data_IF_197509107364
#
_entry.id   IF_197509107364
#
_cell.length_a   1.000
_cell.length_b   1.000
_cell.length_c   1.000
_cell.angle_alpha   90.00
_cell.angle_beta   90.00
_cell.angle_gamma   90.00
#
_symmetry.space_group_name_H-M   'P 1'
#
loop_
_entity.id
_entity.type
_entity.pdbx_description
1 polymer ?
#
# COMPACT_ATOMS: atom_id res chain seq x y z
N UNK A 1 -18.72 14.68 -4.68
CA UNK A 1 -17.18 14.23 -5.20
C UNK A 1 -16.98 13.32 -4.41
N UNK A 2 -16.49 12.03 -5.06
CA UNK A 2 -15.77 10.97 -4.08
C UNK A 2 -14.17 11.72 -3.64
N UNK A 3 -14.26 11.97 -2.03
CA UNK A 3 -12.98 12.40 -1.92
C UNK A 3 -12.13 11.04 -1.68
N UNK A 4 -10.86 11.70 -1.55
CA UNK A 4 -9.85 10.46 -1.74
C UNK A 4 -8.60 10.81 -0.77
N UNK A 5 -8.08 9.66 0.05
CA UNK A 5 -6.98 9.93 0.76
C UNK A 5 -5.68 8.96 0.24
N UNK A 6 -4.44 9.93 0.19
CA UNK A 6 -3.19 9.12 0.30
C UNK A 6 -2.64 8.39 1.54
N UNK A 7 -1.87 7.49 1.55
CA UNK A 7 -0.96 6.89 2.55
C UNK A 7 -0.18 6.14 1.36
N UNK A 8 1.11 5.52 2.21
CA UNK A 8 1.96 5.04 2.10
C UNK A 8 2.16 3.92 2.86
N UNK A 9 2.69 2.49 2.65
CA UNK A 9 2.99 1.19 3.08
C UNK A 9 4.76 1.12 2.74
N UNK A 10 5.67 1.22 4.09
CA UNK A 10 6.65 1.14 3.78
C UNK A 10 7.67 -0.08 4.11
N UNK A 11 8.27 -0.58 3.76
CA UNK A 11 9.04 -1.76 4.88
C UNK A 11 9.78 -0.80 6.25
N UNK A 12 9.55 -2.41 6.73
CA UNK A 12 9.91 -1.81 8.45
C UNK A 12 11.11 -2.18 8.53
N UNK A 13 11.96 -2.93 8.13
CA UNK A 13 13.24 -3.18 7.80
C UNK A 13 13.54 -3.60 6.14
N UNK A 14 14.77 -3.59 5.78
CA UNK A 14 15.45 -3.65 4.17
C UNK A 14 14.37 -2.91 3.11
N UNK A 15 14.25 -3.95 1.92
CA UNK A 15 13.34 -3.08 1.02
C UNK A 15 12.41 -4.49 0.62
N UNK A 16 11.62 -3.51 -0.23
CA UNK A 16 10.26 -4.33 -1.23
C UNK A 16 11.23 -5.23 -2.34
N UNK A 17 10.54 -6.43 -2.41
CA UNK A 17 11.09 -7.71 -3.09
C UNK A 17 10.21 -8.13 -4.29
N UNK A 18 9.36 -7.39 -4.59
CA UNK A 18 8.35 -7.52 -5.69
C UNK A 18 9.32 -7.72 -6.55
N UNK A 19 8.28 -9.24 -7.49
CA UNK A 19 8.78 -9.00 -8.67
C UNK A 19 7.35 -9.13 -9.67
N UNK A 20 6.99 -8.72 -11.12
CA UNK A 20 5.89 -8.33 -11.56
C UNK A 20 5.04 -8.82 -11.52
N UNK A 21 5.25 -10.48 -11.47
CA UNK A 21 3.85 -11.44 -11.04
C UNK A 21 3.55 -11.28 -9.08
N UNK A 22 4.14 -10.79 -8.38
CA UNK A 22 3.83 -10.78 -7.03
C UNK A 22 3.06 -9.19 -6.70
N UNK A 23 3.51 -8.02 -7.64
CA UNK A 23 3.33 -6.61 -7.60
C UNK A 23 1.77 -6.75 -8.37
N UNK A 24 1.49 -7.31 -9.44
CA UNK A 24 0.09 -7.73 -10.01
C UNK A 24 -0.51 -8.34 -8.79
N UNK A 25 -0.31 -9.20 -7.99
CA UNK A 25 -1.11 -9.29 -7.31
C UNK A 25 -1.62 -8.91 -5.50
N UNK A 26 -0.49 -7.82 -5.54
CA UNK A 26 -0.45 -6.81 -4.64
C UNK A 26 -1.24 -5.90 -5.27
N UNK A 27 -1.44 -5.80 -6.16
CA UNK A 27 -2.40 -4.88 -6.92
C UNK A 27 -3.86 -4.76 -6.75
N UNK A 28 -4.43 -6.17 -7.16
CA UNK A 28 -5.48 -7.06 -6.93
C UNK A 28 -6.26 -6.94 -5.21
N UNK A 29 -4.74 -7.21 -4.49
CA UNK A 29 -5.43 -6.99 -3.19
C UNK A 29 -6.02 -5.51 -2.74
N UNK A 30 -5.16 -4.58 -2.98
CA UNK A 30 -5.05 -3.47 -2.88
C UNK A 30 -6.27 -2.33 -3.40
N UNK A 31 -6.95 -2.61 -4.72
CA UNK A 31 -8.16 -2.87 -5.72
C UNK A 31 -9.07 -2.74 -5.28
N UNK A 32 -9.63 -4.48 -5.04
CA UNK A 32 -10.55 -5.39 -5.09
C UNK A 32 -10.76 -5.38 -3.51
N UNK A 33 -10.29 -5.81 -2.25
CA UNK A 33 -10.34 -5.99 -1.09
C UNK A 33 -10.18 -4.66 -0.17
N UNK A 34 -8.88 -3.67 -0.37
CA UNK A 34 -8.56 -2.30 0.05
C UNK A 34 -9.52 -1.62 -0.80
N UNK A 35 -10.54 -0.57 -0.53
CA UNK A 35 -10.99 0.45 -1.44
C UNK A 35 -10.03 1.26 -1.79
N UNK A 36 -8.90 0.54 -2.75
CA UNK A 36 -8.15 1.69 -3.11
C UNK A 36 -8.57 1.96 -4.82
N UNK A 37 -8.19 3.36 -5.32
CA UNK A 37 -8.54 4.22 -6.28
C UNK A 37 -6.93 3.54 -7.46
N UNK A 38 -6.09 3.49 -6.09
CA UNK A 38 -4.45 3.72 -7.21
C UNK A 38 -3.85 2.76 -6.20
N UNK A 39 -2.88 2.18 -6.90
CA UNK A 39 -1.42 1.69 -5.98
C UNK A 39 -0.42 1.52 -7.11
N UNK A 40 0.83 2.16 -6.78
CA UNK A 40 2.14 2.17 -7.36
C UNK A 40 3.23 2.24 -6.46
N UNK A 41 4.53 1.60 -6.82
CA UNK A 41 5.46 1.46 -6.47
C UNK A 41 6.38 2.79 -6.53
N UNK A 42 7.25 3.27 -5.44
CA UNK A 42 7.73 4.70 -5.24
C UNK A 42 9.04 3.88 -5.22
N UNK A 43 10.07 5.07 -6.15
CA UNK A 43 11.50 4.79 -5.86
C UNK A 43 11.79 3.62 -6.97
N UNK A 44 13.50 3.70 -6.88
CA UNK A 44 13.92 2.70 -7.88
C UNK A 44 15.81 2.38 -7.09
N UNK A 45 15.62 1.14 -6.52
CA UNK A 45 14.93 0.45 -6.23
C UNK A 45 13.47 1.11 -5.27
N UNK A 46 12.34 0.12 -5.42
CA UNK A 46 11.24 0.20 -4.79
C UNK A 46 11.35 0.45 -3.34
N UNK A 47 10.98 1.90 -2.39
CA UNK A 47 11.12 1.49 -1.40
C UNK A 47 9.63 2.04 -0.59
N UNK A 48 8.75 2.27 -1.25
CA UNK A 48 6.88 2.37 -0.27
C UNK A 48 6.30 1.73 -1.58
N UNK A 49 4.65 1.72 -1.30
CA UNK A 49 4.04 1.61 -2.32
C UNK A 49 2.99 2.70 -1.52
N UNK A 50 2.58 3.45 -2.85
CA UNK A 50 2.19 4.80 -2.52
C UNK A 50 0.26 4.42 -3.13
N UNK A 51 -0.52 4.49 -2.05
CA UNK A 51 -1.70 4.04 -2.05
C UNK A 51 -2.98 5.47 -1.86
N UNK A 52 -3.68 5.50 -3.23
CA UNK A 52 -4.51 6.38 -3.08
C UNK A 52 -6.09 5.12 -2.84
N UNK A 53 -6.85 5.64 -1.60
CA UNK A 53 -8.23 5.18 -0.88
C UNK A 53 -9.24 6.06 -1.42
N UNK A 54 -10.33 5.30 -1.48
CA UNK A 54 -11.52 6.25 -1.63
C UNK A 54 -12.08 6.10 -0.06
N UNK A 55 -12.05 7.64 0.61
CA UNK A 55 -12.83 7.95 1.65
C UNK A 55 -12.60 9.38 2.78
N UNK A 56 -13.07 9.50 2.99
CA UNK A 56 -13.61 11.68 3.55
C UNK A 56 -12.49 11.19 4.82
N UNK A 57 -11.21 11.96 4.97
CA UNK A 57 -10.51 12.25 5.73
C UNK A 57 -10.00 11.49 7.08
N UNK A 58 -10.51 9.98 6.91
CA UNK A 58 -9.88 9.26 8.16
C UNK A 58 -9.12 8.22 8.16
N UNK A 59 -7.93 8.48 8.81
CA UNK A 59 -6.61 7.50 8.41
C UNK A 59 -7.23 5.87 8.10
N UNK A 60 -6.15 6.18 6.99
CA UNK A 60 -6.69 4.48 6.17
C UNK A 60 -6.57 3.68 7.17
N UNK A 61 -7.45 2.27 6.94
CA UNK A 61 -6.82 1.31 7.90
C UNK A 61 -6.70 0.47 7.11
N UNK A 62 -5.34 -0.32 6.78
CA UNK A 62 -5.51 -1.47 6.25
C UNK A 62 -5.84 -2.66 6.62
N UNK A 63 -6.74 -3.30 6.56
CA UNK A 63 -7.35 -4.59 7.19
C UNK A 63 -6.23 -5.75 6.95
N UNK A 64 -6.09 -5.84 8.62
CA UNK A 64 -4.40 -6.77 8.94
C UNK A 64 -4.38 -7.77 8.22
N UNK A 65 -5.23 -8.32 7.97
CA UNK A 65 -4.98 -10.05 6.69
C UNK A 65 -4.64 -8.89 5.56
N UNK A 66 -5.28 -8.25 4.44
CA UNK A 66 -4.53 -7.31 3.72
C UNK A 66 -3.25 -6.96 3.67
N UNK A 67 -2.91 -6.33 4.94
CA UNK A 67 -1.40 -6.00 5.22
C UNK A 67 -0.48 -6.98 5.43
N UNK A 68 -1.09 -8.09 6.20
CA UNK A 68 0.17 -9.70 6.06
C UNK A 68 0.07 -9.88 4.81
N UNK A 69 -0.61 -9.98 4.42
CA UNK A 69 -0.75 -10.93 2.74
C UNK A 69 0.58 -9.51 1.70
N UNK A 70 0.18 -8.41 1.85
CA UNK A 70 0.83 -7.69 1.03
C UNK A 70 2.61 -7.55 1.71
N UNK A 71 2.60 -8.24 2.86
CA UNK A 71 4.04 -8.22 3.80
C UNK A 71 4.51 -9.42 2.83
N UNK A 72 3.90 -10.64 2.72
CA UNK A 72 4.20 -11.20 2.38
C UNK A 72 4.75 -11.76 1.20
N UNK A 73 3.72 -10.60 -0.14
CA UNK A 73 3.91 -10.56 -1.35
C UNK A 73 5.51 -10.08 -1.90
N UNK A 74 5.94 -8.85 -0.90
CA UNK A 74 6.69 -8.09 -0.90
C UNK A 74 7.92 -8.49 -0.21
N UNK A 75 7.70 -9.90 0.47
CA UNK A 75 9.04 -10.31 0.83
C UNK A 75 9.70 -9.44 2.02
N UNK A 76 8.45 -8.45 3.17
CA UNK A 76 9.35 -7.96 3.89
C UNK A 76 7.74 -7.32 4.47
N UNK A 77 7.92 -7.26 6.01
CA UNK A 77 7.21 -6.82 7.24
C UNK A 77 6.95 -5.58 6.40
N UNK A 78 5.44 -4.68 6.09
CA UNK A 78 4.96 -3.53 5.63
C UNK A 78 4.34 -2.98 6.93
N UNK A 79 4.52 -1.46 7.04
CA UNK A 79 4.16 -0.68 8.23
C UNK A 79 2.90 0.34 6.97
N UNK A 80 1.63 0.65 7.82
CA UNK A 80 1.41 2.14 7.12
C UNK A 80 1.85 3.16 7.73
N UNK A 81 2.23 4.09 6.95
CA UNK A 81 2.63 5.58 7.29
C UNK A 81 1.59 6.10 6.10
N UNK A 82 0.95 6.98 7.29
CA UNK A 82 0.20 8.49 6.75
C UNK A 82 0.71 9.39 6.28
N UNK A 83 0.56 10.30 4.77
CA UNK A 83 0.61 11.72 4.82
C UNK A 83 1.78 12.20 5.66
N UNK A 84 2.39 13.05 5.79
CA UNK A 84 2.48 13.72 6.55
C UNK A 84 1.71 14.68 6.54
N UNK A 85 1.05 15.21 8.23
CA UNK A 85 0.60 15.97 8.01
C UNK A 85 0.76 17.17 7.47
N UNK A 86 -0.26 18.74 6.68
CA UNK A 86 0.24 19.59 6.47
C UNK A 86 0.76 20.47 7.59
#
# INVERSE_FOLDING_TARGET
>A
MASTTDFELVPVDGRLKFTDATWDKALVLLLEFQPAKRAVLVGEPPSAIRVTAYGDGCVPEVAPAILARLSELAGVELRLVAPPGP
#
